data_IF_626293518088
#
_entry.id   IF_626293518088
#
_cell.length_a   1.000
_cell.length_b   1.000
_cell.length_c   1.000
_cell.angle_alpha   90.00
_cell.angle_beta   90.00
_cell.angle_gamma   90.00
#
_symmetry.space_group_name_H-M   'P 1'
#
loop_
_entity.id
_entity.type
_entity.pdbx_description
1 polymer ?
#
# COMPACT_ATOMS: atom_id res chain seq x y z
N UNK A 1 0.57 -32.04 -36.31
CA UNK A 1 1.19 -31.56 -35.03
C UNK A 1 1.64 -32.88 -34.03
N UNK A 2 2.61 -32.87 -33.98
CA UNK A 2 3.65 -33.82 -33.16
C UNK A 2 2.79 -34.23 -31.84
N UNK A 3 2.91 -35.55 -31.61
CA UNK A 3 2.55 -35.23 -29.65
C UNK A 3 3.27 -34.90 -28.55
N UNK A 4 4.43 -34.53 -29.00
CA UNK A 4 4.74 -33.77 -27.88
C UNK A 4 4.51 -32.41 -27.49
N UNK A 5 3.86 -31.76 -29.33
CA UNK A 5 3.29 -30.19 -29.01
C UNK A 5 1.84 -30.24 -28.34
N UNK A 6 1.21 -31.26 -27.95
CA UNK A 6 -0.09 -31.71 -27.32
C UNK A 6 0.26 -31.58 -25.46
N UNK A 7 1.27 -32.31 -25.54
CA UNK A 7 1.42 -31.98 -23.55
C UNK A 7 2.12 -31.61 -23.21
N UNK A 8 2.73 -30.48 -24.25
CA UNK A 8 3.51 -29.04 -23.92
C UNK A 8 2.15 -28.09 -23.69
N UNK A 9 1.34 -27.67 -24.38
CA UNK A 9 -0.39 -27.32 -23.75
C UNK A 9 -0.89 -27.52 -22.92
N UNK A 10 -1.00 -28.69 -22.94
CA UNK A 10 -1.63 -29.36 -21.75
C UNK A 10 -0.78 -29.10 -20.81
N UNK A 11 0.80 -29.23 -20.10
CA UNK A 11 1.53 -28.49 -19.22
C UNK A 11 1.31 -26.84 -18.45
N UNK A 12 0.96 -26.47 -19.80
CA UNK A 12 0.60 -24.92 -19.77
C UNK A 12 -0.68 -24.86 -19.25
N UNK A 13 -1.56 -25.46 -19.51
CA UNK A 13 -2.69 -24.87 -19.29
C UNK A 13 -3.07 -25.71 -17.59
N UNK A 14 -2.19 -26.40 -16.77
CA UNK A 14 -2.44 -27.09 -16.12
C UNK A 14 -1.59 -26.47 -14.90
N UNK A 15 -0.13 -25.33 -15.17
CA UNK A 15 0.17 -24.67 -14.49
C UNK A 15 -0.33 -23.29 -14.34
N UNK A 16 -0.81 -22.46 -15.47
CA UNK A 16 -1.61 -21.51 -15.25
C UNK A 16 -3.22 -22.07 -14.17
N UNK A 17 -3.53 -23.01 -14.22
CA UNK A 17 -4.85 -22.87 -13.46
C UNK A 17 -3.90 -23.41 -11.88
N UNK A 18 -3.05 -24.61 -11.55
CA UNK A 18 -2.63 -24.05 -10.64
C UNK A 18 -2.13 -23.00 -9.66
N UNK A 19 -1.64 -22.16 -10.08
CA UNK A 19 -1.35 -20.93 -9.98
C UNK A 19 -2.60 -19.59 -9.35
N UNK A 20 -3.54 -20.04 -10.00
CA UNK A 20 -4.96 -19.54 -9.80
C UNK A 20 -5.46 -19.86 -8.63
N UNK A 21 -5.67 -21.22 -8.65
CA UNK A 21 -5.71 -21.85 -7.12
C UNK A 21 -5.35 -21.58 -5.95
N UNK A 22 -4.12 -20.70 -6.08
CA UNK A 22 -3.88 -20.45 -5.01
C UNK A 22 -4.80 -19.19 -4.09
N UNK A 23 -4.42 -18.96 -2.92
CA UNK A 23 -4.99 -17.88 -1.96
C UNK A 23 -4.25 -16.56 -2.31
N UNK A 24 -4.52 -15.47 -2.25
CA UNK A 24 -4.10 -13.96 -2.10
C UNK A 24 -3.72 -14.12 -0.74
N UNK A 25 -2.85 -13.81 -0.60
CA UNK A 25 -2.08 -13.54 0.57
C UNK A 25 -2.34 -11.99 0.91
N UNK A 26 -2.70 -11.36 2.35
CA UNK A 26 -2.85 -9.79 2.34
C UNK A 26 -1.73 -9.47 3.54
N UNK A 27 -1.10 -8.50 3.84
CA UNK A 27 -0.17 -8.16 4.48
C UNK A 27 -0.62 -6.90 4.95
N UNK A 28 -0.45 -6.37 6.44
CA UNK A 28 -0.95 -5.25 7.28
C UNK A 28 -0.04 -5.18 8.20
N UNK A 29 0.48 -3.81 8.78
CA UNK A 29 1.38 -3.33 9.79
C UNK A 29 0.76 -2.77 10.81
N UNK A 30 0.15 -3.33 11.86
CA UNK A 30 -0.58 -2.79 12.94
C UNK A 30 0.78 -1.86 13.81
N UNK A 31 1.05 -0.61 14.22
CA UNK A 31 2.01 -0.22 15.10
C UNK A 31 0.97 0.24 16.11
N UNK A 32 0.12 1.58 16.32
CA UNK A 32 -0.75 1.99 17.40
C UNK A 32 -1.82 1.79 16.80
N UNK A 33 -3.07 1.68 16.54
CA UNK A 33 -4.16 2.18 16.14
C UNK A 33 -5.15 0.02 15.66
N UNK A 34 -5.39 -0.88 16.57
CA UNK A 34 -5.34 -1.91 16.79
C UNK A 34 -7.09 -1.53 16.11
N UNK A 35 -7.90 -0.87 16.46
CA UNK A 35 -9.06 -1.17 15.51
C UNK A 35 -9.24 -0.64 13.84
N UNK A 36 -8.10 -0.22 13.22
CA UNK A 36 -8.40 -0.43 12.09
C UNK A 36 -8.12 -1.94 11.33
N UNK A 37 -7.64 -2.75 12.48
CA UNK A 37 -7.71 -4.40 11.91
C UNK A 37 -9.03 -4.90 11.68
N UNK A 38 -9.42 -4.17 12.49
CA UNK A 38 -11.37 -5.07 12.47
C UNK A 38 -12.02 -4.44 11.06
N UNK A 39 -11.51 -2.62 10.76
CA UNK A 39 -12.21 -2.41 9.63
C UNK A 39 -11.54 -3.15 8.23
N UNK A 40 -10.91 -3.18 8.61
CA UNK A 40 -9.76 -3.99 7.46
C UNK A 40 -10.52 -4.96 6.90
N UNK A 41 -10.41 -5.73 8.06
CA UNK A 41 -11.04 -7.41 8.10
C UNK A 41 -12.95 -7.04 7.54
N UNK A 42 -13.49 -6.32 7.70
CA UNK A 42 -14.65 -6.01 7.64
C UNK A 42 -15.10 -5.13 5.97
N UNK A 43 -13.79 -4.55 5.69
CA UNK A 43 -13.79 -4.28 4.36
C UNK A 43 -13.49 -5.44 3.27
N UNK A 44 -12.55 -6.03 3.54
CA UNK A 44 -12.02 -7.13 2.82
C UNK A 44 -13.48 -8.42 2.80
N UNK A 45 -14.02 -8.26 3.70
CA UNK A 45 -15.30 -8.99 3.66
C UNK A 45 -16.44 -9.08 2.91
N UNK A 46 -16.70 -7.57 2.56
CA UNK A 46 -17.64 -7.30 1.69
C UNK A 46 -17.06 -7.22 0.48
N UNK A 47 -15.88 -6.87 0.53
CA UNK A 47 -15.33 -6.26 -1.05
C UNK A 47 -14.66 -7.48 -2.22
N UNK A 48 -13.83 -7.95 -1.20
CA UNK A 48 -12.48 -8.33 -1.49
C UNK A 48 -13.23 -9.94 -2.14
N UNK A 49 -12.95 -10.00 -3.77
CA UNK A 49 -13.45 -11.40 -4.20
C UNK A 49 -12.77 -12.62 -4.74
N UNK A 50 -11.22 -11.89 -4.14
CA UNK A 50 -10.91 -13.51 -3.75
C UNK A 50 -10.47 -14.33 -2.61
N UNK A 51 -10.15 -15.70 -2.94
CA UNK A 51 -9.93 -15.89 -1.35
C UNK A 51 -9.04 -15.60 -0.91
N UNK A 52 -8.71 -15.51 0.42
CA UNK A 52 -7.34 -14.58 0.81
C UNK A 52 -7.20 -15.28 2.61
N UNK A 53 -5.77 -15.12 2.69
CA UNK A 53 -5.63 -15.68 4.05
C UNK A 53 -4.81 -13.71 4.48
N UNK A 54 -5.54 -13.41 5.48
CA UNK A 54 -5.26 -11.99 6.12
C UNK A 54 -3.94 -12.15 7.26
N UNK A 55 -3.04 -11.80 7.06
CA UNK A 55 -1.89 -11.06 7.98
C UNK A 55 -1.67 -10.06 8.52
N UNK A 56 -1.58 -10.24 9.82
CA UNK A 56 -1.13 -8.76 10.59
C UNK A 56 0.17 -8.89 10.98
N UNK A 57 1.22 -7.97 10.86
CA UNK A 57 2.50 -8.06 11.37
C UNK A 57 2.39 -6.89 12.51
N UNK A 58 2.51 -7.59 13.52
CA UNK A 58 2.55 -6.44 14.89
C UNK A 58 3.88 -5.74 14.79
N UNK A 59 3.92 -4.79 14.27
CA UNK A 59 4.88 -3.63 15.02
C UNK A 59 5.00 -3.00 16.39
N UNK A 60 4.05 -2.85 16.65
CA UNK A 60 3.84 -1.98 18.09
C UNK A 60 5.88 -1.75 19.11
N UNK A 61 5.77 -0.60 19.81
CA UNK A 61 6.85 -0.53 19.96
C UNK A 61 6.55 -0.24 21.86
N UNK A 62 5.00 -0.71 22.23
CA UNK A 62 4.90 -0.82 23.52
C UNK A 62 4.03 -1.86 23.45
N UNK A 63 3.94 -2.50 24.94
CA UNK A 63 3.57 -3.89 25.31
C UNK A 63 1.59 -3.60 25.56
N UNK A 64 1.43 -2.31 25.85
CA UNK A 64 0.50 -2.21 26.02
C UNK A 64 -0.85 -2.26 24.33
N UNK A 65 -0.05 -1.75 23.11
CA UNK A 65 -0.45 -1.64 21.88
C UNK A 65 -0.12 -3.30 21.44
N UNK A 66 1.41 -3.70 21.36
CA UNK A 66 1.36 -5.41 21.40
C UNK A 66 0.22 -6.21 21.43
N UNK A 67 -0.27 -6.17 23.01
CA UNK A 67 -1.55 -7.06 23.94
C UNK A 67 -2.80 -6.33 22.63
N UNK A 68 -3.13 -5.11 22.25
CA UNK A 68 -4.10 -4.71 21.67
C UNK A 68 -4.44 -5.08 20.55
N UNK A 69 -2.86 -4.87 19.94
CA UNK A 69 -3.23 -5.81 18.44
C UNK A 69 -3.79 -7.20 18.44
N UNK A 70 -2.72 -8.18 19.35
CA UNK A 70 -3.03 -9.79 19.59
C UNK A 70 -4.04 -10.16 20.10
N UNK A 71 -4.86 -8.83 20.79
CA UNK A 71 -6.20 -9.73 21.03
C UNK A 71 -7.13 -9.07 19.75
N UNK A 72 -6.88 -8.24 18.91
CA UNK A 72 -8.16 -8.09 17.69
C UNK A 72 -8.03 -9.28 16.99
N UNK A 73 -6.40 -9.58 16.86
CA UNK A 73 -6.14 -10.18 15.83
C UNK A 73 -6.93 -12.02 16.44
N UNK A 74 -6.94 -12.59 17.38
CA UNK A 74 -7.25 -13.55 18.16
C UNK A 74 -9.29 -13.65 17.62
N UNK A 75 -9.69 -12.38 18.45
CA UNK A 75 -11.36 -12.71 18.39
C UNK A 75 -11.60 -12.20 17.21
N UNK A 76 -10.72 -11.94 16.16
CA UNK A 76 -11.29 -12.00 14.65
C UNK A 76 -10.70 -13.35 13.74
N UNK A 77 -9.72 -14.36 14.81
CA UNK A 77 -8.96 -14.92 13.98
C UNK A 77 -8.49 -14.93 12.79
N UNK A 78 -7.71 -13.56 12.87
CA UNK A 78 -6.73 -13.17 11.94
C UNK A 78 -5.40 -13.92 12.73
N UNK A 79 -4.63 -14.39 11.59
CA UNK A 79 -2.76 -14.80 11.86
C UNK A 79 -1.83 -13.64 12.25
N UNK A 80 -1.55 -13.04 13.61
CA UNK A 80 -0.78 -12.34 14.02
C UNK A 80 0.44 -12.95 13.97
N UNK A 81 1.85 -12.12 13.32
CA UNK A 81 3.15 -11.89 13.55
C UNK A 81 3.95 -11.03 14.08
N UNK A 82 4.22 -11.37 15.00
CA UNK A 82 4.95 -10.40 15.96
C UNK A 82 6.85 -9.70 15.00
N UNK A 83 6.26 -8.75 14.68
CA UNK A 83 7.87 -8.21 13.95
C UNK A 83 8.96 -8.12 15.27
N UNK A 84 10.41 -9.12 15.22
CA UNK A 84 11.32 -8.79 16.21
C UNK A 84 11.76 -7.54 16.11
N UNK A 85 11.12 -6.90 17.45
CA UNK A 85 11.87 -5.30 17.57
C UNK A 85 13.13 -4.97 17.81
N UNK A 86 14.32 -5.87 17.37
CA UNK A 86 16.05 -5.99 16.85
C UNK A 86 16.07 -5.52 15.77
N UNK A 87 14.64 -5.87 14.62
CA UNK A 87 15.57 -4.96 13.54
C UNK A 87 15.21 -3.67 13.33
N UNK A 88 14.54 -3.07 14.39
CA UNK A 88 14.37 -1.36 14.35
C UNK A 88 15.35 -0.73 15.48
N UNK A 89 16.47 -1.57 16.20
CA UNK A 89 17.49 -1.25 17.49
C UNK A 89 18.75 -1.33 16.46
N UNK A 90 18.82 -2.20 15.71
CA UNK A 90 19.81 -2.42 14.16
C UNK A 90 19.60 -2.34 12.82
N UNK A 91 20.86 -2.07 12.16
CA UNK A 91 20.51 -2.40 10.51
C UNK A 91 20.16 -3.86 10.05
N UNK A 92 18.52 -3.73 10.28
CA UNK A 92 18.27 -4.87 8.78
C UNK A 92 18.75 -4.39 7.79
N UNK A 93 18.17 -3.61 7.51
CA UNK A 93 18.82 -3.21 5.74
C UNK A 93 19.77 -2.38 5.60
N UNK A 94 20.57 -2.12 5.06
CA UNK A 94 21.83 -1.55 4.17
C UNK A 94 21.30 -0.08 4.90
N UNK A 95 21.84 0.89 5.01
CA UNK A 95 21.80 2.79 5.76
C UNK A 95 22.41 3.86 5.11
N UNK A 96 22.23 4.64 4.64
CA UNK A 96 23.20 5.49 4.51
C UNK A 96 23.49 6.56 5.82
N UNK A 97 24.43 7.36 5.17
CA UNK A 97 24.92 8.57 6.05
C UNK A 97 23.90 9.29 6.01
N UNK A 98 23.77 9.86 7.14
CA UNK A 98 22.33 10.80 7.06
C UNK A 98 20.94 10.35 7.17
N UNK A 99 20.94 9.13 6.96
CA UNK A 99 19.35 8.84 7.60
C UNK A 99 18.75 9.05 8.78
N UNK A 100 17.42 9.05 9.27
CA UNK A 100 16.95 9.66 10.26
C UNK A 100 17.51 8.06 11.33
N UNK A 101 17.29 7.85 12.59
CA UNK A 101 17.22 7.64 13.24
C UNK A 101 16.14 5.88 13.24
N UNK A 102 16.97 4.97 13.56
CA UNK A 102 15.95 3.40 13.76
C UNK A 102 14.94 3.18 14.16
N UNK A 103 14.34 4.19 14.56
CA UNK A 103 12.73 4.37 15.45
C UNK A 103 11.85 5.00 14.18
N UNK A 104 12.23 5.81 13.15
CA UNK A 104 11.74 6.80 12.74
C UNK A 104 10.64 5.70 11.93
N UNK A 105 9.13 6.82 11.70
CA UNK A 105 8.37 6.22 10.83
C UNK A 105 8.51 5.13 9.48
N UNK A 106 9.49 5.64 8.37
CA UNK A 106 9.83 5.58 7.50
C UNK A 106 10.68 4.34 7.39
N UNK A 107 11.68 4.42 8.59
CA UNK A 107 13.14 3.04 8.98
C UNK A 107 11.81 2.15 8.91
N UNK A 108 11.28 2.14 10.34
CA UNK A 108 10.64 1.11 10.51
C UNK A 108 9.77 0.48 9.82
N UNK A 109 8.62 1.40 8.92
CA UNK A 109 7.88 0.93 7.75
C UNK A 109 8.74 -0.19 7.06
N UNK A 110 9.56 0.44 6.18
CA UNK A 110 10.56 -0.62 5.53
C UNK A 110 10.96 -1.71 5.83
N UNK A 111 12.04 -1.76 7.15
CA UNK A 111 11.60 -2.67 7.79
C UNK A 111 10.92 -3.19 8.34
N UNK A 112 10.32 -3.27 8.43
CA UNK A 112 8.66 -4.35 8.87
C UNK A 112 8.32 -5.24 7.28
N UNK A 113 8.20 -4.31 6.03
CA UNK A 113 7.72 -4.74 4.85
C UNK A 113 8.77 -5.56 4.35
N UNK A 114 10.29 -5.30 4.98
CA UNK A 114 10.79 -6.11 3.86
C UNK A 114 11.01 -7.50 4.95
N UNK A 115 11.18 -7.21 6.03
CA UNK A 115 10.96 -8.37 7.36
C UNK A 115 9.57 -9.58 6.67
N UNK A 116 8.93 -8.70 6.57
CA UNK A 116 7.15 -9.70 5.66
C UNK A 116 7.39 -10.59 4.72
N UNK A 117 8.14 -9.68 3.30
CA UNK A 117 8.68 -10.10 2.54
C UNK A 117 9.46 -11.24 2.49
N UNK A 118 10.55 -11.40 3.34
CA UNK A 118 11.77 -12.76 3.15
C UNK A 118 11.20 -13.61 3.89
N UNK A 119 10.23 -13.38 4.94
CA UNK A 119 9.60 -14.49 6.02
C UNK A 119 8.61 -15.09 5.45
N UNK A 120 7.37 -14.39 4.48
CA UNK A 120 6.39 -15.51 3.95
C UNK A 120 6.05 -14.90 2.06
N UNK A 121 6.34 -13.44 1.91
CA UNK A 121 6.27 -12.98 0.32
C UNK A 121 6.71 -13.57 -0.68
N UNK A 122 7.68 -13.81 -0.30
CA UNK A 122 8.86 -14.51 -1.22
C UNK A 122 8.79 -15.76 -2.08
N UNK A 123 8.32 -16.58 -0.62
CA UNK A 123 7.79 -17.78 -0.95
C UNK A 123 6.67 -18.27 -1.23
N UNK A 124 5.48 -17.33 -1.14
CA UNK A 124 4.12 -17.65 -1.53
C UNK A 124 4.43 -18.17 -3.02
N UNK A 125 3.42 -18.55 -3.43
CA UNK A 125 2.79 -19.09 -4.51
C UNK A 125 1.80 -18.55 -5.66
N UNK A 126 0.95 -17.58 -4.95
CA UNK A 126 -0.29 -17.23 -5.10
C UNK A 126 0.30 -15.70 -5.16
N UNK A 127 -0.83 -14.84 -5.62
CA UNK A 127 -0.52 -13.62 -5.41
C UNK A 127 -0.27 -12.43 -3.57
N UNK A 128 0.03 -11.54 -3.65
CA UNK A 128 0.34 -11.17 -2.70
C UNK A 128 0.05 -9.68 -3.04
N UNK A 129 -0.98 -8.94 -1.52
CA UNK A 129 -1.30 -7.97 -1.58
C UNK A 129 -0.54 -6.98 0.01
N UNK A 130 0.30 -5.90 -0.56
CA UNK A 130 0.58 -5.24 0.70
C UNK A 130 -0.21 -4.21 0.65
N UNK A 131 -0.33 -3.57 2.05
CA UNK A 131 -1.33 -2.18 2.28
C UNK A 131 -0.77 -1.78 3.67
N UNK A 132 -0.92 -0.44 3.30
CA UNK A 132 -1.01 0.32 5.18
C UNK A 132 -1.94 0.29 6.34
N UNK A 133 -1.69 0.09 7.28
CA UNK A 133 -2.45 0.35 8.18
C UNK A 133 -3.65 0.78 8.16
N UNK A 134 -3.66 1.67 7.83
CA UNK A 134 -4.81 2.78 7.44
C UNK A 134 -5.45 2.66 6.33
N UNK A 135 -5.18 1.95 5.53
CA UNK A 135 -5.76 1.28 4.24
C UNK A 135 -6.96 0.48 3.87
N UNK A 136 -7.89 0.46 3.15
CA UNK A 136 -9.22 0.09 3.29
C UNK A 136 -10.14 -0.34 1.96
N UNK A 137 -10.52 -1.30 1.90
CA UNK A 137 -11.57 -1.43 0.37
C UNK A 137 -12.32 -1.08 0.49
N UNK A 138 -13.24 -0.18 -0.17
CA UNK A 138 -14.01 0.29 -0.45
C UNK A 138 -15.44 -0.30 -1.41
N UNK A 139 -15.08 -0.75 -2.53
CA UNK A 139 -15.21 -0.65 -3.63
C UNK A 139 -15.14 -2.23 -4.26
N UNK A 140 -15.93 -3.33 -4.55
CA UNK A 140 -15.64 -4.55 -5.04
C UNK A 140 -14.38 -4.31 -5.88
N UNK A 141 -13.82 -6.10 -5.54
CA UNK A 141 -12.33 -5.45 -6.21
C UNK A 141 -11.90 -7.33 -6.40
N UNK A 142 -11.05 -7.62 -7.60
CA UNK A 142 -10.17 -8.83 -7.53
C UNK A 142 -8.61 -8.37 -7.62
N UNK A 143 -8.00 -8.94 -6.86
CA UNK A 143 -6.55 -9.08 -6.72
C UNK A 143 -5.88 -9.84 -8.32
N UNK A 144 -6.55 -10.96 -8.30
CA UNK A 144 -6.65 -11.69 -8.92
C UNK A 144 -6.48 -11.17 -10.52
N UNK A 145 -7.48 -10.65 -11.00
CA UNK A 145 -8.22 -10.12 -11.95
C UNK A 145 -6.95 -8.92 -12.53
N UNK A 146 -7.48 -7.84 -11.62
CA UNK A 146 -6.05 -6.85 -11.30
C UNK A 146 -4.52 -7.20 -12.04
N UNK A 147 -4.12 -8.45 -11.63
CA UNK A 147 -2.60 -9.17 -11.89
C UNK A 147 -2.61 -9.61 -13.21
N UNK A 148 -3.64 -9.73 -13.74
CA UNK A 148 -3.84 -10.80 -15.35
C UNK A 148 -2.84 -10.08 -16.17
N UNK A 149 -2.73 -8.71 -16.16
CA UNK A 149 -2.25 -8.00 -17.23
C UNK A 149 -0.77 -7.42 -17.18
N UNK A 150 -0.15 -7.96 -15.36
CA UNK A 150 0.66 -7.17 -14.79
C UNK A 150 1.16 -7.34 -13.35
N UNK A 151 2.43 -7.33 -13.19
CA UNK A 151 3.13 -8.30 -12.26
C UNK A 151 3.40 -7.50 -11.37
N UNK A 152 3.49 -6.72 -11.28
CA UNK A 152 3.12 -5.33 -10.15
C UNK A 152 2.19 -4.13 -10.27
N UNK A 153 1.56 -4.09 -8.91
CA UNK A 153 0.36 -2.61 -9.80
C UNK A 153 1.04 -1.82 -8.18
N UNK A 154 1.71 -0.80 -7.90
CA UNK A 154 1.52 0.38 -6.71
C UNK A 154 1.49 1.55 -7.51
N UNK A 155 0.76 2.42 -6.97
CA UNK A 155 1.13 3.80 -6.66
C UNK A 155 2.85 3.92 -6.96
N UNK A 156 3.30 5.06 -7.55
CA UNK A 156 4.63 5.90 -7.89
C UNK A 156 5.25 6.90 -7.50
N UNK A 157 6.07 6.96 -7.23
CA UNK A 157 7.32 8.35 -6.96
C UNK A 157 7.98 8.55 -8.11
N UNK A 158 8.24 9.96 -8.55
CA UNK A 158 9.23 10.03 -9.77
C UNK A 158 9.84 11.37 -9.39
N UNK A 159 11.35 11.31 -9.45
CA UNK A 159 11.92 12.51 -9.44
C UNK A 159 13.19 12.21 -11.01
N UNK A 160 13.73 13.11 -11.08
CA UNK A 160 14.80 13.92 -11.91
C UNK A 160 15.89 13.50 -11.18
N UNK A 161 16.84 12.85 -11.81
CA UNK A 161 18.43 12.95 -10.90
C UNK A 161 19.14 14.27 -11.83
N UNK A 162 20.10 14.88 -11.32
CA UNK A 162 21.32 15.87 -12.00
C UNK A 162 21.20 16.00 -13.11
N UNK A 163 21.44 14.72 -13.72
CA UNK A 163 21.39 14.32 -15.02
C UNK A 163 20.24 14.49 -16.20
N UNK A 164 19.42 14.68 -15.47
CA UNK A 164 17.57 14.31 -16.38
C UNK A 164 17.17 13.43 -16.35
N UNK A 165 17.87 12.07 -16.37
CA UNK A 165 17.50 10.73 -15.84
C UNK A 165 15.86 10.59 -15.19
N UNK A 166 14.94 10.20 -15.23
CA UNK A 166 13.49 9.95 -14.70
C UNK A 166 14.05 8.67 -13.54
N UNK A 167 14.30 8.67 -12.24
CA UNK A 167 13.93 7.62 -11.14
C UNK A 167 12.49 7.62 -10.54
N UNK A 168 12.10 6.06 -11.10
CA UNK A 168 10.66 5.99 -10.80
C UNK A 168 11.11 4.30 -9.44
N UNK A 169 10.06 4.44 -8.69
CA UNK A 169 9.76 3.50 -7.36
C UNK A 169 8.14 3.78 -7.03
N UNK A 170 8.06 2.26 -6.33
CA UNK A 170 6.92 2.30 -6.07
C UNK A 170 6.56 3.12 -4.36
N UNK A 171 5.28 3.17 -4.25
CA UNK A 171 5.07 3.71 -2.84
C UNK A 171 4.76 1.96 -2.47
N UNK A 172 5.38 2.27 -1.36
CA UNK A 172 4.73 1.37 -0.04
C UNK A 172 3.32 1.07 0.33
N UNK A 173 2.73 1.87 0.54
CA UNK A 173 1.50 2.19 0.83
C UNK A 173 0.05 1.37 0.17
N UNK A 174 0.37 0.46 -1.11
CA UNK A 174 -0.45 -0.17 -1.51
C UNK A 174 0.66 -0.77 -2.69
N UNK A 175 0.78 -2.16 -2.57
CA UNK A 175 1.13 -3.25 -3.77
C UNK A 175 0.94 -4.46 -3.83
N UNK A 176 0.25 -4.43 -4.77
CA UNK A 176 0.10 -5.70 -5.75
C UNK A 176 1.22 -6.86 -6.21
N UNK A 177 1.07 -8.00 -5.96
CA UNK A 177 2.46 -8.54 -6.56
C UNK A 177 1.67 -9.97 -7.33
N UNK A 178 2.04 -10.60 -8.41
CA UNK A 178 2.39 -11.59 -8.90
C UNK A 178 3.54 -12.42 -8.27
N UNK A 179 3.95 -12.95 -7.19
CA UNK A 179 5.01 -13.66 -7.26
C UNK A 179 5.60 -14.41 -7.74
N UNK A 180 4.64 -15.57 -8.23
CA UNK A 180 5.03 -16.52 -9.48
C UNK A 180 5.98 -16.22 -10.47
N UNK A 181 5.53 -14.63 -10.98
CA UNK A 181 5.68 -13.94 -12.39
C UNK A 181 7.24 -13.46 -12.00
N UNK A 182 7.51 -12.92 -10.66
CA UNK A 182 8.68 -12.11 -10.86
C UNK A 182 10.05 -12.77 -10.60
N UNK A 183 10.37 -12.22 -11.49
CA UNK A 183 12.04 -12.99 -11.71
C UNK A 183 12.99 -12.60 -10.65
N UNK A 184 13.86 -12.89 -10.07
CA UNK A 184 14.76 -12.50 -9.00
C UNK A 184 14.16 -11.86 -7.77
N UNK A 185 12.99 -12.47 -7.43
CA UNK A 185 12.06 -11.58 -6.76
C UNK A 185 12.98 -11.39 -5.37
N UNK A 186 13.75 -11.97 -5.20
CA UNK A 186 14.53 -11.96 -3.43
C UNK A 186 15.40 -10.55 -3.85
N UNK A 187 15.76 -10.08 -5.20
CA UNK A 187 16.80 -9.10 -5.53
C UNK A 187 15.59 -7.71 -4.77
N UNK A 188 14.42 -7.68 -4.78
CA UNK A 188 13.35 -6.64 -4.77
C UNK A 188 13.24 -6.30 -3.22
N UNK A 189 13.94 -5.04 -3.06
CA UNK A 189 13.63 -4.21 -2.11
C UNK A 189 12.84 -3.06 -2.07
N UNK A 190 12.33 -2.94 -0.79
CA UNK A 190 11.35 -1.91 -0.27
C UNK A 190 12.39 -0.70 0.43
N UNK A 191 13.50 -1.16 0.72
CA UNK A 191 14.01 0.26 1.22
C UNK A 191 14.35 1.27 0.74
N UNK A 192 14.63 2.50 1.79
CA UNK A 192 14.64 4.03 1.51
C UNK A 192 16.16 3.96 1.30
N UNK A 193 16.51 4.91 1.21
CA UNK A 193 18.26 5.56 0.56
C UNK A 193 18.46 6.34 -0.26
N UNK A 194 19.51 6.28 -1.26
CA UNK A 194 19.84 7.07 -2.22
C UNK A 194 19.63 6.28 -3.36
N UNK A 195 19.11 6.87 -4.12
CA UNK A 195 19.17 6.18 -6.08
C UNK A 195 19.99 7.41 -6.85
N UNK A 196 21.54 6.71 -7.64
CA UNK A 196 21.85 8.11 -8.29
C UNK A 196 21.97 9.69 -7.85
N UNK A 197 22.59 9.19 -6.20
CA UNK A 197 22.22 10.91 -5.07
C UNK A 197 21.21 11.26 -4.79
N UNK A 198 20.07 11.31 -5.36
CA UNK A 198 18.95 11.64 -4.75
C UNK A 198 18.21 10.31 -3.80
N UNK A 199 17.69 11.28 -2.77
CA UNK A 199 17.55 10.64 -1.57
C UNK A 199 15.74 10.42 -1.67
N UNK A 200 15.66 8.78 -1.80
CA UNK A 200 14.27 8.20 -1.70
C UNK A 200 13.92 7.81 -0.33
N UNK A 201 11.91 7.87 -0.38
CA UNK A 201 11.29 7.39 0.40
C UNK A 201 11.03 6.08 0.43
N UNK A 202 10.13 5.36 1.48
CA UNK A 202 10.18 4.30 1.05
C UNK A 202 9.58 3.62 -0.07
N UNK A 203 10.30 2.09 -0.15
CA UNK A 203 10.63 1.49 -1.29
C UNK A 203 11.09 2.32 -2.77
N UNK A 204 11.98 3.22 -2.45
CA UNK A 204 13.08 3.85 -3.05
C UNK A 204 13.61 2.79 -4.19
N UNK A 205 14.58 2.11 -3.23
CA UNK A 205 15.48 0.59 -3.96
C UNK A 205 14.77 -0.53 -4.58
N UNK A 206 13.31 0.02 -4.73
CA UNK A 206 12.51 -0.92 -5.70
C UNK A 206 12.86 -0.62 -7.01
N UNK A 207 13.85 0.74 -7.45
CA UNK A 207 14.08 0.98 -8.57
C UNK A 207 15.59 0.32 -9.27
N UNK A 208 15.91 -0.29 -8.53
CA UNK A 208 16.95 -1.16 -8.96
C UNK A 208 16.47 -2.62 -9.13
N UNK A 209 15.80 -3.19 -9.11
CA UNK A 209 14.80 -4.12 -8.99
C UNK A 209 13.75 -4.06 -11.00
N UNK A 210 13.55 -3.00 -10.62
CA UNK A 210 12.46 -2.88 -12.41
C UNK A 210 13.91 -2.59 -13.21
N UNK A 211 14.78 -1.48 -13.15
CA UNK A 211 16.02 -1.39 -14.20
C UNK A 211 16.89 -2.76 -14.16
N UNK A 212 16.64 -3.55 -13.62
CA UNK A 212 17.56 -4.87 -13.71
C UNK A 212 16.63 -6.05 -14.01
N UNK A 213 15.09 -5.95 -14.04
CA UNK A 213 14.00 -6.93 -14.62
C UNK A 213 12.89 -6.25 -15.93
N UNK A 214 13.83 -5.34 -17.20
CA UNK A 214 12.52 -4.67 -17.68
C UNK A 214 11.08 -5.18 -17.83
N UNK A 215 11.53 -6.61 -17.86
CA UNK A 215 10.59 -7.57 -18.62
C UNK A 215 8.92 -7.42 -17.42
N UNK A 216 9.40 -6.93 -16.28
CA UNK A 216 8.58 -6.70 -15.46
C UNK A 216 7.11 -5.99 -15.78
N UNK A 217 6.00 -6.39 -15.72
CA UNK A 217 5.19 -5.04 -16.30
C UNK A 217 4.61 -4.00 -14.75
N UNK A 218 4.61 -3.37 -14.65
CA UNK A 218 4.32 -2.25 -13.56
C UNK A 218 2.96 -1.57 -13.86
N UNK A 219 2.19 -1.85 -13.37
CA UNK A 219 0.99 -0.39 -12.79
C UNK A 219 0.62 0.70 -12.00
N UNK A 220 0.89 1.91 -12.58
CA UNK A 220 0.98 2.43 -11.88
C UNK A 220 -0.45 3.43 -11.93
N UNK A 221 -1.14 3.14 -10.67
CA UNK A 221 -2.54 3.43 -11.09
C UNK A 221 -2.72 4.94 -10.26
N UNK A 222 -4.00 5.61 -10.89
CA UNK A 222 -4.20 6.60 -10.65
C UNK A 222 -4.90 6.84 -8.79
N UNK A 223 -4.47 7.72 -8.40
CA UNK A 223 -4.85 8.17 -6.87
C UNK A 223 -5.41 9.51 -7.10
N UNK A 224 -6.33 9.81 -6.33
CA UNK A 224 -7.22 11.43 -5.68
C UNK A 224 -6.95 11.40 -4.29
N UNK A 225 -6.38 12.60 -3.78
CA UNK A 225 -6.09 13.24 -2.81
C UNK A 225 -6.94 14.10 -2.41
N UNK A 226 -7.26 14.08 -1.23
CA UNK A 226 -7.99 14.98 -0.49
C UNK A 226 -7.30 15.70 0.64
N UNK A 227 -6.72 16.81 0.12
CA UNK A 227 -6.39 17.97 1.02
C UNK A 227 -7.06 18.61 2.17
N UNK A 228 -6.42 18.90 3.23
CA UNK A 228 -7.28 19.98 3.72
C UNK A 228 -6.65 21.54 3.41
N UNK A 229 -8.15 22.06 3.06
CA UNK A 229 -7.99 23.13 1.90
C UNK A 229 -7.52 24.74 2.93
N UNK A 230 -7.18 24.34 4.52
CA UNK A 230 -6.49 25.43 5.18
C UNK A 230 -4.92 24.98 4.85
N UNK A 231 -4.71 23.67 4.91
CA UNK A 231 -3.33 23.26 3.83
C UNK A 231 -3.63 23.64 2.63
N UNK A 232 -3.05 24.98 2.39
CA UNK A 232 -2.91 25.89 1.35
C UNK A 232 -2.21 25.04 0.47
N UNK A 233 -2.28 24.91 -0.69
CA UNK A 233 -1.40 24.58 -1.56
C UNK A 233 0.05 25.12 -1.50
N UNK A 234 0.33 25.95 -0.52
CA UNK A 234 1.34 27.06 -0.38
C UNK A 234 3.29 26.44 -0.25
N UNK A 235 2.62 25.06 0.50
CA UNK A 235 3.72 24.47 0.34
C UNK A 235 4.65 23.34 -0.90
N UNK A 236 5.51 23.74 -1.18
CA UNK A 236 6.45 23.34 -2.35
C UNK A 236 5.46 22.49 -3.48
N UNK A 237 5.17 21.25 -2.78
CA UNK A 237 4.38 20.43 -3.68
C UNK A 237 3.19 20.37 -5.04
N UNK A 238 2.58 21.70 -5.33
CA UNK A 238 1.34 22.08 -6.25
C UNK A 238 2.14 23.65 -6.98
N UNK A 239 3.16 24.03 -6.20
CA UNK A 239 3.49 25.34 -6.72
C UNK A 239 5.04 25.26 -7.66
N UNK A 240 6.06 24.14 -7.33
CA UNK A 240 7.06 24.17 -8.70
C UNK A 240 7.15 23.24 -9.96
N UNK A 241 7.05 24.23 -10.48
CA UNK A 241 6.42 23.67 -12.05
C UNK A 241 7.33 22.69 -12.74
N UNK A 242 8.53 22.35 -11.89
CA UNK A 242 9.40 20.96 -11.93
C UNK A 242 8.23 19.70 -12.40
N UNK A 243 9.17 18.74 -13.29
CA UNK A 243 7.92 17.32 -13.59
C UNK A 243 7.13 17.01 -12.70
N UNK A 244 7.49 16.67 -11.63
CA UNK A 244 7.04 16.32 -9.86
C UNK A 244 5.48 17.41 -10.09
N UNK A 245 5.34 18.44 -10.36
CA UNK A 245 4.20 19.14 -10.19
C UNK A 245 2.94 19.05 -10.67
N UNK A 246 3.23 18.81 -12.22
CA UNK A 246 2.76 18.26 -12.98
C UNK A 246 1.81 17.00 -12.72
N UNK A 247 2.28 16.03 -12.50
CA UNK A 247 2.03 14.79 -11.71
C UNK A 247 1.09 14.93 -10.41
N UNK A 248 1.85 15.90 -9.72
CA UNK A 248 1.27 16.37 -8.25
C UNK A 248 -0.44 17.09 -8.24
N UNK A 249 -0.18 18.19 -9.27
CA UNK A 249 -1.28 18.87 -9.57
C UNK A 249 -2.67 17.98 -10.09
N UNK A 250 -2.34 16.86 -11.09
CA UNK A 250 -3.64 16.19 -11.59
C UNK A 250 -3.84 15.20 -10.54
N UNK A 251 -3.29 14.59 -9.04
CA UNK A 251 -3.71 14.26 -8.13
C UNK A 251 -4.50 14.63 -6.81
N UNK A 252 -4.26 16.04 -7.17
CA UNK A 252 -5.20 17.19 -6.27
C UNK A 252 -6.18 17.25 -6.81
N UNK A 253 -7.81 17.00 -5.81
CA UNK A 253 -9.10 16.92 -6.86
C UNK A 253 -9.86 18.12 -5.82
N UNK A 254 -10.06 19.23 -6.29
CA UNK A 254 -11.01 20.38 -5.12
C UNK A 254 -12.46 19.83 -4.80
N UNK A 255 -12.43 19.05 -3.61
CA UNK A 255 -13.45 18.47 -3.22
C UNK A 255 -15.12 19.22 -3.74
N UNK A 256 -15.15 19.32 -4.72
CA UNK A 256 -16.82 19.90 -4.96
C UNK A 256 -17.63 18.86 -5.89
N UNK A 257 -19.00 19.01 -5.28
CA UNK A 257 -19.79 17.69 -5.84
C UNK A 257 -19.63 17.02 -7.21
N UNK A 258 -19.15 18.26 -8.26
CA UNK A 258 -19.21 18.04 -9.65
C UNK A 258 -17.94 17.37 -10.22
N UNK A 259 -17.01 17.61 -9.68
CA UNK A 259 -15.66 17.33 -9.67
C UNK A 259 -15.88 15.91 -9.15
N UNK A 260 -15.84 15.23 -8.23
CA UNK A 260 -16.39 14.55 -7.49
C UNK A 260 -16.77 13.43 -8.34
N UNK A 261 -17.95 13.52 -8.85
CA UNK A 261 -18.48 13.07 -9.55
C UNK A 261 -18.30 12.62 -10.93
N UNK A 262 -17.54 13.71 -11.73
CA UNK A 262 -16.90 13.63 -12.78
C UNK A 262 -15.84 12.55 -12.47
N UNK A 263 -15.38 12.77 -11.49
CA UNK A 263 -13.63 11.38 -11.00
C UNK A 263 -14.11 10.15 -10.76
N UNK A 264 -15.42 9.59 -10.82
CA UNK A 264 -16.02 8.66 -10.57
C UNK A 264 -16.34 8.26 -8.99
N UNK A 265 -16.93 9.10 -8.57
CA UNK A 265 -17.10 8.95 -6.81
C UNK A 265 -18.62 8.45 -6.87
N UNK A 266 -18.72 7.47 -5.40
CA UNK A 266 -20.33 7.42 -5.42
C UNK A 266 -20.74 8.45 -4.51
N UNK A 267 -22.09 8.33 -4.36
CA UNK A 267 -22.65 9.70 -3.29
C UNK A 267 -22.35 9.07 -2.09
N UNK A 268 -21.76 7.73 -1.42
CA UNK A 268 -21.58 7.97 -0.08
C UNK A 268 -20.57 8.34 0.04
N UNK A 269 -19.08 8.20 -1.29
CA UNK A 269 -18.07 8.98 -0.97
C UNK A 269 -18.22 10.29 -1.42
N UNK A 270 -18.59 11.01 -2.04
CA UNK A 270 -19.12 12.42 -1.77
C UNK A 270 -19.53 12.73 -1.00
N UNK A 271 -20.61 12.16 -0.15
CA UNK A 271 -20.85 12.36 0.94
C UNK A 271 -20.07 12.68 2.27
N UNK A 272 -19.40 11.64 2.24
CA UNK A 272 -18.52 11.41 2.94
C UNK A 272 -17.31 12.43 3.21
N UNK A 273 -16.67 12.52 1.55
CA UNK A 273 -15.64 13.54 1.56
C UNK A 273 -15.70 15.36 2.07
N UNK A 274 -17.49 15.53 1.19
CA UNK A 274 -18.08 16.97 1.57
C UNK A 274 -18.23 17.04 3.35
N UNK A 275 -18.51 16.07 3.64
CA UNK A 275 -18.92 15.95 5.27
C UNK A 275 -17.37 16.60 5.88
N UNK A 276 -16.42 16.47 5.55
CA UNK A 276 -15.16 17.36 5.93
C UNK A 276 -14.08 16.81 6.37
N UNK A 277 -14.02 15.53 6.13
CA UNK A 277 -12.35 14.45 5.44
C UNK A 277 -11.54 15.07 5.40
N UNK A 278 -10.14 15.07 5.46
CA UNK A 278 -9.51 15.43 4.91
C UNK A 278 -8.15 14.48 5.10
N UNK A 279 -7.04 15.14 4.23
CA UNK A 279 -5.46 14.07 4.32
C UNK A 279 -6.38 12.83 4.41
N UNK A 280 -7.15 12.55 3.27
CA UNK A 280 -7.14 11.45 2.62
C UNK A 280 -6.84 10.87 1.43
N UNK A 281 -6.98 9.51 0.96
CA UNK A 281 -6.55 9.23 -0.51
C UNK A 281 -7.51 8.14 -1.03
N UNK A 282 -7.48 8.31 -2.41
CA UNK A 282 -8.78 7.29 -2.87
C UNK A 282 -8.13 6.59 -3.98
N UNK A 283 -7.16 5.11 -4.47
CA UNK A 283 -6.59 4.69 -5.33
C UNK A 283 -7.43 3.64 -6.18
N UNK A 284 -6.80 3.25 -7.04
CA UNK A 284 -6.83 2.29 -8.18
C UNK A 284 -8.65 2.38 -8.30
N UNK A 285 -9.01 3.46 -9.35
CA UNK A 285 -10.18 3.98 -9.65
C UNK A 285 -11.48 4.03 -7.89
N UNK A 286 -10.81 4.38 -6.98
CA UNK A 286 -11.36 4.65 -5.62
C UNK A 286 -11.86 3.08 -5.47
N UNK A 287 -11.05 2.29 -5.23
CA UNK A 287 -11.33 0.97 -4.95
C UNK A 287 -10.53 0.93 -3.07
N UNK A 288 -9.76 1.49 -2.93
CA UNK A 288 -8.48 2.15 -1.79
C UNK A 288 -9.04 3.23 -1.28
N UNK A 289 -9.39 3.11 -0.21
CA UNK A 289 -9.58 4.42 0.66
C UNK A 289 -8.26 4.07 1.45
N UNK A 290 -7.44 5.66 1.39
CA UNK A 290 -6.16 5.38 2.62
C UNK A 290 -6.26 6.44 3.67
N UNK A 291 -6.47 6.35 4.67
CA UNK A 291 -6.91 7.29 5.72
C UNK A 291 -5.90 8.28 6.24
N UNK A 292 -4.75 7.83 5.50
CA UNK A 292 -3.41 8.92 6.13
C UNK A 292 -3.00 9.32 7.30
N UNK A 293 -2.26 9.55 7.81
CA UNK A 293 -1.38 9.76 8.99
C UNK A 293 -2.42 8.88 10.36
N UNK A 294 -2.91 7.43 9.97
CA UNK A 294 -4.02 7.22 11.23
C UNK A 294 -2.26 6.82 12.44
N UNK A 295 -1.65 7.17 12.47
CA UNK A 295 -0.43 6.94 13.67
C UNK A 295 -0.32 8.42 14.12
N UNK A 296 -1.20 8.97 13.30
CA UNK A 296 -0.75 10.63 14.08
C UNK A 296 0.54 10.91 13.64
N UNK A 297 1.35 10.55 13.31
CA UNK A 297 3.30 11.29 12.54
C UNK A 297 3.17 12.42 12.35
N UNK A 298 1.69 13.26 11.91
CA UNK A 298 1.83 14.57 11.35
C UNK A 298 1.24 15.25 12.88
N UNK A 299 1.50 14.56 13.87
CA UNK A 299 1.39 15.76 14.89
C UNK A 299 0.06 16.47 14.87
N UNK A 300 -0.73 15.76 14.84
CA UNK A 300 -2.48 16.65 14.56
C UNK A 300 -3.19 16.91 16.20
N UNK A 301 -3.92 17.69 16.77
CA UNK A 301 -4.40 17.74 17.96
C UNK A 301 -5.71 15.93 17.91
N UNK A 302 -5.67 15.81 19.20
CA UNK A 302 -6.54 14.58 19.42
C UNK A 302 -7.72 14.67 18.81
N UNK A 303 -8.59 15.68 18.93
CA UNK A 303 -10.41 15.86 18.62
C UNK A 303 -10.06 16.25 17.15
N UNK A 304 -9.00 16.37 16.46
CA UNK A 304 -8.82 16.52 14.92
C UNK A 304 -8.58 14.49 14.27
N UNK A 305 -8.11 13.96 15.44
CA UNK A 305 -8.20 12.24 15.06
C UNK A 305 -9.53 11.70 15.49
N UNK A 306 -10.12 12.16 16.36
CA UNK A 306 -11.60 11.80 16.82
C UNK A 306 -12.83 12.08 15.48
N UNK A 307 -12.89 13.32 15.45
CA UNK A 307 -13.50 13.88 14.12
C UNK A 307 -13.66 13.00 13.14
N UNK A 308 -12.41 12.92 12.74
CA UNK A 308 -12.06 12.03 11.14
C UNK A 308 -12.25 10.35 11.77
N UNK A 309 -11.57 9.84 12.63
CA UNK A 309 -12.43 8.34 12.71
C UNK A 309 -13.84 8.31 13.09
N UNK A 310 -14.87 8.78 14.07
CA UNK A 310 -16.39 8.94 13.87
C UNK A 310 -16.56 8.88 12.50
N UNK A 311 -15.84 10.29 11.27
CA UNK A 311 -16.84 9.95 10.25
C UNK A 311 -16.24 8.60 9.06
N UNK A 312 -14.95 8.82 9.55
CA UNK A 312 -14.72 7.37 8.70
C UNK A 312 -15.56 6.09 9.46
N UNK A 313 -15.80 5.99 10.34
CA UNK A 313 -16.60 4.95 10.87
C UNK A 313 -18.10 4.63 10.40
N UNK A 314 -18.69 5.63 10.33
CA UNK A 314 -19.81 6.62 9.87
C UNK A 314 -19.78 5.82 8.56
N UNK A 315 -18.64 6.25 7.24
CA UNK A 315 -19.14 6.51 6.43
C UNK A 315 -18.50 4.60 6.00
N UNK A 316 -17.83 3.71 6.58
CA UNK A 316 -17.61 2.30 6.43
C UNK A 316 -18.67 1.45 6.74
N UNK A 317 -19.36 1.87 7.87
CA UNK A 317 -20.46 1.07 8.79
C UNK A 317 -21.87 1.23 7.45
N UNK A 318 -21.80 2.59 6.49
CA UNK A 318 -22.61 2.53 5.75
C UNK A 318 -22.30 1.94 4.67
N UNK A 319 -21.27 1.45 3.80
CA UNK A 319 -21.22 1.04 2.76
C UNK A 319 -20.67 -0.41 3.06
N UNK A 320 -20.97 -1.25 4.14
CA UNK A 320 -20.66 -2.87 4.23
C UNK A 320 -22.12 -3.43 4.60
N UNK A 321 -22.96 -2.54 4.94
CA UNK A 321 -24.63 -2.49 4.83
C UNK A 321 -25.36 -3.37 3.84
#
# INVERSE_FOLDING_TARGET
>A
MNLSSKYLLLSAFFFNYYIYTQHLLIFTYAFNRPEFIELQYKTFKKFLKDEYEFIVFNDANTRENEIAIENICNNLNIKCIRIPQIIHDLPYLPRWDHEPGFQHGTIRCVNGVQFSLNRLGFFHKGPLLILDSDMFLIREFSVKEALNNYDVISPCQYHNNEKGDMIVHISIDLILMNIPRLPNKQTFSVNCGFVDNFPTDAAGQSYWYFKNNPQVRVLYPRHYIILDPKLNCDNHLCKNPDADSKYFAERCINPTRNNLEAAGFSNDEIEYIVGGVTNSEFIFNNCFYHYRSGSNWNGRPKEYHEKKMRLFRDFIEKIIQ
#
